data_IF_854361293418
#
_entry.id   IF_854361293418
#
_cell.length_a   1.000
_cell.length_b   1.000
_cell.length_c   1.000
_cell.angle_alpha   90.00
_cell.angle_beta   90.00
_cell.angle_gamma   90.00
#
_symmetry.space_group_name_H-M   'P 1'
#
loop_
_entity.id
_entity.type
_entity.pdbx_description
1 polymer ?
#
# COMPACT_ATOMS: atom_id res chain seq x y z
N UNK A 1 20.75 10.49 4.78
CA UNK A 1 20.09 9.80 4.88
C UNK A 1 19.15 9.67 4.30
N UNK A 2 18.95 9.44 3.70
CA UNK A 2 17.71 9.90 3.09
C UNK A 2 16.48 8.98 2.56
N UNK A 3 16.20 8.42 3.51
CA UNK A 3 15.16 7.51 3.58
C UNK A 3 13.72 8.46 2.56
N UNK A 4 14.04 9.47 2.40
CA UNK A 4 13.16 10.26 1.34
C UNK A 4 13.35 10.09 0.23
N UNK A 5 14.37 9.73 -0.47
CA UNK A 5 14.44 8.93 -1.89
C UNK A 5 14.09 7.73 -2.19
N UNK A 6 13.78 6.99 -1.02
CA UNK A 6 13.16 5.81 -1.58
C UNK A 6 12.46 5.33 -1.03
N UNK A 7 11.47 6.92 -0.63
CA UNK A 7 9.75 6.93 -0.90
C UNK A 7 9.28 7.44 -1.82
N UNK A 8 10.51 8.35 -2.30
CA UNK A 8 9.92 9.00 -3.89
C UNK A 8 10.43 8.57 -5.13
N UNK A 9 10.75 7.41 -5.04
CA UNK A 9 11.53 6.57 -6.20
C UNK A 9 10.70 5.83 -6.65
N UNK A 10 9.92 5.71 -7.41
CA UNK A 10 8.47 4.77 -7.96
C UNK A 10 9.05 3.46 -7.81
N UNK A 11 8.04 2.08 -7.54
CA UNK A 11 8.24 0.69 -6.93
C UNK A 11 8.77 0.73 -8.16
N UNK A 12 9.65 -0.42 -9.04
CA UNK A 12 9.98 -0.82 -9.75
C UNK A 12 9.60 -2.43 -9.87
N UNK A 13 8.59 -2.61 -9.98
CA UNK A 13 8.07 -3.89 -9.52
C UNK A 13 7.23 -3.84 -10.91
N UNK A 14 7.55 -5.22 -11.86
CA UNK A 14 6.25 -5.66 -13.16
C UNK A 14 4.79 -6.10 -12.71
N UNK A 15 4.24 -5.73 -13.84
CA UNK A 15 2.88 -5.83 -13.65
C UNK A 15 2.53 -7.18 -12.74
N UNK A 16 3.44 -8.36 -12.74
CA UNK A 16 2.99 -9.57 -12.30
C UNK A 16 3.57 -9.43 -10.93
N UNK A 17 4.10 -9.22 -10.32
CA UNK A 17 4.39 -8.84 -8.87
C UNK A 17 3.38 -8.40 -8.38
N UNK A 18 2.88 -6.92 -9.06
CA UNK A 18 1.92 -6.08 -8.62
C UNK A 18 0.52 -7.20 -8.73
N UNK A 19 0.28 -7.69 -9.63
CA UNK A 19 -0.67 -8.33 -9.65
C UNK A 19 -1.49 -9.29 -8.19
N UNK A 20 0.04 -10.22 -8.02
CA UNK A 20 0.14 -10.97 -7.08
C UNK A 20 -0.22 -10.60 -5.51
N UNK A 21 0.39 -9.15 -5.50
CA UNK A 21 0.43 -8.43 -4.27
C UNK A 21 -1.22 -8.33 -4.23
N UNK A 22 -1.85 -7.87 -5.14
CA UNK A 22 -2.87 -6.86 -5.55
C UNK A 22 -4.31 -8.42 -4.66
N UNK A 23 -3.85 -9.59 -5.50
CA UNK A 23 -4.53 -10.37 -5.32
C UNK A 23 -4.41 -11.18 -3.27
N UNK A 24 -3.60 -11.12 -2.88
CA UNK A 24 -3.11 -11.46 -1.67
C UNK A 24 -3.66 -10.36 -0.49
N UNK A 25 -3.39 -9.09 -0.83
CA UNK A 25 -4.20 -7.78 -0.15
C UNK A 25 -5.52 -8.14 0.43
N UNK A 26 -6.19 -8.46 -1.21
CA UNK A 26 -7.17 -8.12 -1.32
C UNK A 26 -8.05 -9.45 -0.44
N UNK A 27 -7.41 -10.72 -0.30
CA UNK A 27 -7.96 -11.39 0.62
C UNK A 27 -7.65 -11.12 1.83
N UNK A 28 -6.58 -10.20 2.02
CA UNK A 28 -6.72 -10.15 3.61
C UNK A 28 -7.40 -9.25 4.18
N UNK A 29 -7.45 -8.09 3.13
CA UNK A 29 -8.81 -6.66 3.59
C UNK A 29 -10.20 -7.87 3.71
N UNK A 30 -10.67 -8.87 2.90
CA UNK A 30 -11.70 -9.85 3.19
C UNK A 30 -11.60 -10.20 4.20
N UNK A 31 -10.92 -10.76 4.64
CA UNK A 31 -10.71 -11.58 5.89
C UNK A 31 -10.82 -11.18 7.52
N UNK A 32 -10.38 -9.78 7.05
CA UNK A 32 -10.31 -9.15 7.85
C UNK A 32 -11.78 -8.12 8.28
N UNK A 33 -12.52 -8.23 6.85
CA UNK A 33 -13.83 -7.55 7.20
C UNK A 33 -15.00 -8.47 7.18
N UNK A 34 -14.81 -9.82 7.15
CA UNK A 34 -15.06 -11.07 7.96
C UNK A 34 -15.08 -11.37 9.33
N UNK A 35 -14.21 -10.44 9.92
CA UNK A 35 -13.88 -10.63 11.15
C UNK A 35 -12.97 -11.87 12.02
N UNK A 36 -11.86 -12.07 10.95
CA UNK A 36 -10.76 -13.04 10.99
C UNK A 36 -9.73 -12.38 12.31
N UNK A 37 -9.08 -13.08 12.84
CA UNK A 37 -8.13 -12.57 13.72
C UNK A 37 -6.87 -12.68 12.37
N UNK A 38 -5.98 -11.87 12.72
CA UNK A 38 -4.97 -12.36 11.87
C UNK A 38 -3.89 -13.77 12.29
N UNK A 39 -3.61 -13.89 13.18
CA UNK A 39 -3.56 -15.37 13.98
C UNK A 39 -3.97 -16.67 13.65
N UNK A 40 -5.18 -16.40 12.77
CA UNK A 40 -6.06 -17.55 12.50
C UNK A 40 -6.12 -17.97 11.21
N UNK A 41 -5.19 -16.79 10.11
CA UNK A 41 -4.96 -16.92 8.49
C UNK A 41 -3.73 -17.10 8.49
N UNK A 42 -3.48 -19.21 7.96
CA UNK A 42 -2.29 -19.35 6.88
C UNK A 42 -2.48 -19.04 6.46
N UNK A 43 -0.62 -19.31 5.39
CA UNK A 43 -0.29 -18.73 4.27
C UNK A 43 -1.18 -19.80 3.14
N UNK A 44 -0.96 -20.81 3.79
CA UNK A 44 -2.01 -21.79 2.86
C UNK A 44 -3.72 -21.39 2.70
N UNK A 45 -3.77 -21.00 3.43
CA UNK A 45 -5.26 -20.63 3.24
C UNK A 45 -5.47 -19.15 2.69
N UNK A 46 -4.34 -18.18 3.11
CA UNK A 46 -4.20 -16.81 1.93
C UNK A 46 -4.29 -17.37 0.37
N UNK A 47 -3.29 -18.35 0.51
CA UNK A 47 -3.03 -18.32 -1.38
C UNK A 47 -3.95 -18.93 -1.69
N UNK A 48 -4.69 -19.89 -1.02
CA UNK A 48 -5.39 -20.85 -1.84
C UNK A 48 -7.24 -19.66 -2.34
N UNK A 49 -7.14 -18.68 -1.13
CA UNK A 49 -8.17 -17.76 -1.40
C UNK A 49 -7.73 -16.80 -2.55
N UNK A 50 -6.71 -16.49 -2.56
CA UNK A 50 -5.64 -15.51 -3.55
C UNK A 50 -5.71 -16.41 -4.82
N UNK A 51 -5.99 -17.46 -5.10
CA UNK A 51 -5.27 -18.22 -6.25
C UNK A 51 -3.70 -17.62 -6.83
N UNK A 52 -2.75 -17.81 -5.65
CA UNK A 52 -1.48 -17.85 -5.70
C UNK A 52 -1.08 -19.12 -5.70
N UNK A 53 0.17 -19.53 -5.75
CA UNK A 53 0.89 -20.65 -5.34
C UNK A 53 1.45 -20.46 -3.97
N UNK A 54 1.78 -21.15 -3.16
CA UNK A 54 2.67 -20.83 -2.08
C UNK A 54 3.99 -20.55 -2.78
N UNK A 55 4.86 -21.43 -4.15
CA UNK A 55 6.00 -20.95 -4.44
C UNK A 55 5.94 -19.32 -4.73
N UNK A 56 5.12 -18.86 -5.41
CA UNK A 56 4.76 -17.91 -5.77
C UNK A 56 4.77 -16.81 -4.48
N UNK A 57 4.23 -17.22 -3.73
CA UNK A 57 3.99 -16.68 -2.25
C UNK A 57 5.75 -15.74 -1.84
N UNK A 58 5.88 -17.71 -1.78
CA UNK A 58 7.65 -17.76 -0.94
C UNK A 58 8.21 -16.73 -1.61
N UNK A 59 8.35 -16.77 -3.09
CA UNK A 59 9.52 -16.07 -3.92
C UNK A 59 9.19 -14.64 -3.21
N UNK A 60 8.07 -13.80 -2.62
CA UNK A 60 8.01 -12.43 -2.14
C UNK A 60 7.87 -11.94 -1.15
N UNK A 61 7.95 -13.33 -0.36
CA UNK A 61 7.51 -12.80 1.24
C UNK A 61 7.41 -13.75 1.95
N UNK A 62 7.87 -14.12 3.19
CA UNK A 62 8.28 -14.74 4.41
C UNK A 62 6.98 -15.35 4.69
N UNK A 63 6.72 -13.78 5.26
CA UNK A 63 5.30 -14.17 6.22
C UNK A 63 4.14 -12.97 5.57
N UNK A 64 2.94 -13.47 6.56
CA UNK A 64 2.12 -12.63 5.69
C UNK A 64 1.98 -11.22 6.28
N UNK A 65 2.50 -11.17 7.18
CA UNK A 65 2.69 -9.54 7.47
C UNK A 65 3.27 -9.29 6.72
N UNK A 66 4.35 -9.41 5.56
CA UNK A 66 5.09 -8.44 4.46
C UNK A 66 4.16 -8.06 3.45
N UNK A 67 2.89 -9.00 3.70
CA UNK A 67 1.98 -8.31 2.37
C UNK A 67 1.29 -7.33 2.74
N UNK A 68 0.78 -6.89 4.11
CA UNK A 68 0.36 -5.79 4.74
C UNK A 68 1.34 -3.97 4.69
N UNK A 69 2.84 -4.81 5.29
CA UNK A 69 4.09 -4.03 4.64
C UNK A 69 4.24 -3.52 3.56
N UNK A 70 4.49 -4.43 2.46
CA UNK A 70 3.98 -3.93 1.23
C UNK A 70 3.28 -3.11 0.55
N UNK A 71 1.95 -3.53 0.86
CA UNK A 71 0.81 -2.50 1.01
C UNK A 71 1.21 -1.11 1.31
N UNK A 72 1.59 -1.45 2.72
CA UNK A 72 1.40 0.62 3.41
C UNK A 72 2.58 1.36 2.21
N UNK A 73 3.85 0.54 1.75
CA UNK A 73 4.90 1.09 1.33
C UNK A 73 4.09 1.67 0.26
N UNK A 74 3.69 0.27 -0.52
CA UNK A 74 2.96 1.54 -1.92
C UNK A 74 2.20 2.50 -1.93
N UNK A 75 1.30 2.11 -0.46
CA UNK A 75 0.79 3.59 -0.04
C UNK A 75 1.22 4.94 0.09
N UNK A 76 1.94 4.56 0.86
CA UNK A 76 2.93 5.74 1.37
C UNK A 76 3.48 6.41 0.11
N UNK A 77 3.92 5.76 -0.67
CA UNK A 77 4.79 6.15 -2.24
C UNK A 77 3.71 6.73 -2.90
N UNK A 78 2.87 6.21 -2.92
CA UNK A 78 1.48 6.93 -4.18
C UNK A 78 1.12 8.50 -3.19
N UNK A 79 0.92 8.34 -2.07
CA UNK A 79 1.09 9.51 -1.10
C UNK A 79 1.73 10.23 -1.01
N UNK A 80 3.03 10.07 -1.40
CA UNK A 80 3.97 10.98 -1.56
C UNK A 80 3.92 11.87 -3.15
N UNK A 81 3.97 11.38 -3.79
CA UNK A 81 4.32 11.30 -5.63
C UNK A 81 3.38 12.28 -5.53
N UNK A 82 1.62 12.30 -4.86
CA UNK A 82 0.33 13.24 -5.36
C UNK A 82 0.93 14.54 -4.57
N UNK A 83 1.57 14.11 -3.28
CA UNK A 83 1.82 15.50 -2.47
C UNK A 83 2.97 16.50 -3.06
N UNK A 84 3.79 16.08 -3.77
CA UNK A 84 4.84 16.40 -4.60
C UNK A 84 3.89 17.28 -5.68
N UNK A 85 3.10 16.22 -6.52
CA UNK A 85 2.90 17.08 -7.45
C UNK A 85 2.21 18.66 -7.13
N UNK A 86 0.94 18.47 -5.82
CA UNK A 86 0.24 19.21 -5.08
C UNK A 86 1.64 20.10 -4.63
N UNK A 87 1.98 19.95 -4.15
CA UNK A 87 3.32 21.17 -3.42
C UNK A 87 4.33 21.56 -4.43
N UNK A 88 4.04 21.56 -5.48
CA UNK A 88 5.19 22.52 -6.25
C UNK A 88 5.87 23.71 -5.51
N UNK A 89 5.06 24.53 -4.99
CA UNK A 89 5.61 25.96 -5.01
C UNK A 89 4.95 26.44 -3.76
N UNK A 90 5.34 27.55 -3.14
CA UNK A 90 4.36 28.09 -2.30
C UNK A 90 3.20 28.32 -2.16
N UNK A 91 2.68 28.66 -3.48
CA UNK A 91 1.77 29.17 -3.70
C UNK A 91 0.91 28.41 -3.92
N UNK A 92 1.17 27.17 -4.66
CA UNK A 92 0.17 25.61 -4.61
C UNK A 92 0.04 25.52 -2.83
N UNK A 93 1.27 25.56 -1.85
CA UNK A 93 0.75 25.32 -0.62
C UNK A 93 -0.37 26.19 0.12
N UNK A 94 -0.02 27.59 0.03
CA UNK A 94 -1.39 28.50 0.49
C UNK A 94 -2.26 28.43 0.23
N UNK A 95 -2.72 27.94 -1.68
CA UNK A 95 -3.96 27.83 -2.05
C UNK A 95 -4.26 26.87 -1.61
N UNK A 96 -3.80 25.49 -0.96
CA UNK A 96 -4.39 24.41 -0.30
C UNK A 96 -5.16 24.56 0.98
N UNK A 97 -3.92 25.34 1.68
CA UNK A 97 -4.04 25.89 3.14
C UNK A 97 -5.56 26.38 2.95
N UNK A 98 -5.92 27.51 2.73
CA UNK A 98 -7.03 28.21 1.78
C UNK A 98 -8.61 27.57 1.70
N UNK A 99 -8.14 26.69 0.40
CA UNK A 99 -9.39 25.73 0.20
C UNK A 99 -9.22 25.37 1.54
N UNK A 100 -8.53 24.26 2.57
CA UNK A 100 -8.82 23.53 3.47
C UNK A 100 -9.75 24.52 4.38
N UNK A 101 -9.36 25.53 4.85
CA UNK A 101 -9.40 26.55 5.62
C UNK A 101 -11.24 27.03 5.00
N UNK A 102 -11.81 27.43 4.13
CA UNK A 102 -12.86 27.33 3.37
C UNK A 102 -14.05 26.39 3.33
N UNK A 103 -13.37 25.13 3.34
CA UNK A 103 -14.59 23.75 3.25
C UNK A 103 -14.66 23.89 4.61
N UNK A 104 -14.04 23.84 5.57
CA UNK A 104 -14.37 23.73 7.13
C UNK A 104 -14.20 24.74 7.61
N UNK A 105 -15.18 25.54 7.50
CA UNK A 105 -14.77 27.02 8.72
C UNK A 105 -15.36 26.04 9.83
N UNK A 106 -14.77 27.38 10.67
CA UNK A 106 -15.10 26.99 12.45
C UNK A 106 -16.26 27.42 12.62
#
# INVERSE_FOLDING_TARGET
>A
MNNYVKVHQPLNVDLRTQKTQTKLYTVLERFYVEGRTFESISIKDLCEQARVSRATFYRHHEEIIQVIEVQILRTMQYFSLEFDQIILTKENIQRLILRTIQKNPL
#
